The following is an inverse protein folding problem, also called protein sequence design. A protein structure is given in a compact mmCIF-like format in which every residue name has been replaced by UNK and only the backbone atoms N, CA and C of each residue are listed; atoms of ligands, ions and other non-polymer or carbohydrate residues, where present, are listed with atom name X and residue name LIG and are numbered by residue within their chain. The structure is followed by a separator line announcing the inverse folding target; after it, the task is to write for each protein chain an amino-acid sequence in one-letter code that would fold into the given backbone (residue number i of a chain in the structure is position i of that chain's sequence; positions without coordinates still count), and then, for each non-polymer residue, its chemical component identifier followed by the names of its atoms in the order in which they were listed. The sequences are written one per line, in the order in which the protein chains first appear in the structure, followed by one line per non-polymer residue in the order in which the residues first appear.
data_IF_456297037590
#
_entry.id   IF_456297037590
#
_cell.length_a   1.000
_cell.length_b   1.000
_cell.length_c   1.000
_cell.angle_alpha   90.00
_cell.angle_beta   90.00
_cell.angle_gamma   90.00
#
_symmetry.space_group_name_H-M   'P 1'
#
loop_
_entity.id
_entity.type
_entity.pdbx_description
1 polymer ?
#
# COMPACT_ATOMS: atom_id res chain seq x y z
N UNK A 1 10.34 11.15 -28.53
CA UNK A 1 11.32 10.90 -27.63
C UNK A 1 11.68 11.61 -26.26
N UNK A 2 10.88 13.03 -26.24
CA UNK A 2 10.86 13.83 -25.22
C UNK A 2 9.72 13.33 -24.01
N UNK A 3 8.89 12.68 -24.44
CA UNK A 3 7.81 12.10 -23.36
C UNK A 3 8.59 10.86 -22.40
N UNK A 4 9.49 9.96 -23.21
CA UNK A 4 10.25 9.19 -22.47
C UNK A 4 11.02 9.69 -21.10
N UNK A 5 11.39 10.58 -21.66
CA UNK A 5 12.25 11.37 -20.41
C UNK A 5 11.51 11.83 -19.32
N UNK A 6 10.72 12.68 -19.64
CA UNK A 6 9.90 12.89 -18.43
C UNK A 6 9.31 12.03 -17.90
N UNK A 7 8.69 10.97 -18.42
CA UNK A 7 8.29 10.17 -17.53
C UNK A 7 9.40 9.25 -16.48
N UNK A 8 10.36 9.12 -17.43
CA UNK A 8 11.83 8.90 -16.30
C UNK A 8 11.81 9.42 -15.34
N UNK A 9 11.83 10.36 -15.32
CA UNK A 9 12.68 11.45 -14.31
C UNK A 9 11.65 11.65 -13.44
N UNK A 10 10.20 11.84 -13.42
CA UNK A 10 9.04 11.81 -12.49
C UNK A 10 9.42 10.30 -12.03
N UNK A 11 9.19 9.41 -12.75
CA UNK A 11 9.71 8.07 -11.81
C UNK A 11 10.58 8.11 -10.54
N UNK A 12 11.93 8.36 -11.48
CA UNK A 12 13.41 8.32 -10.59
C UNK A 12 12.96 9.31 -9.56
N UNK A 13 11.73 10.62 -9.46
CA UNK A 13 12.18 11.75 -8.24
C UNK A 13 11.19 10.59 -7.34
N UNK A 14 9.54 9.76 -7.68
CA UNK A 14 8.90 9.18 -7.03
C UNK A 14 10.19 8.14 -5.99
N UNK A 15 10.73 7.51 -6.55
CA UNK A 15 11.60 6.46 -5.97
C UNK A 15 12.56 7.11 -4.87
N UNK A 16 13.20 8.09 -5.56
CA UNK A 16 13.77 8.77 -4.25
C UNK A 16 12.95 9.08 -2.58
N UNK A 17 11.79 10.19 -3.22
CA UNK A 17 11.23 10.50 -1.98
C UNK A 17 10.26 9.38 -1.33
N UNK A 18 9.97 8.13 -2.18
CA UNK A 18 9.46 6.97 -1.31
C UNK A 18 10.55 6.33 -0.49
N UNK A 19 12.05 6.35 -0.78
CA UNK A 19 13.47 6.41 -0.38
C UNK A 19 13.30 6.73 0.50
N UNK A 20 13.33 7.53 0.70
CA UNK A 20 13.81 9.09 1.57
C UNK A 20 13.04 8.56 2.86
N UNK A 21 11.59 8.86 2.15
CA UNK A 21 10.26 8.82 3.09
C UNK A 21 10.53 7.11 4.16
N UNK A 22 10.89 6.26 3.55
CA UNK A 22 11.15 5.23 4.49
C UNK A 22 11.99 5.09 5.19
N UNK A 23 13.53 6.11 4.97
CA UNK A 23 14.34 6.11 5.85
C UNK A 23 13.86 6.64 7.03
N UNK A 24 13.14 7.92 6.86
CA UNK A 24 12.80 9.02 8.25
C UNK A 24 11.96 7.72 8.83
N UNK A 25 10.83 6.82 8.43
CA UNK A 25 9.90 6.35 8.90
C UNK A 25 10.98 5.19 10.01
N UNK A 26 11.66 4.63 9.61
CA UNK A 26 12.42 3.74 9.86
C UNK A 26 13.05 4.46 11.37
N UNK A 27 13.42 5.46 11.23
CA UNK A 27 14.11 6.29 12.66
C UNK A 27 13.00 6.70 13.83
N UNK A 28 11.53 6.82 12.70
CA UNK A 28 10.87 7.66 13.34
C UNK A 28 9.33 7.48 12.71
N UNK A 29 8.97 6.71 13.25
CA UNK A 29 7.26 5.51 12.93
C UNK A 29 6.23 6.73 12.80
N UNK A 30 6.42 8.20 13.53
CA UNK A 30 4.97 8.80 13.54
C UNK A 30 5.64 10.34 12.64
N UNK A 31 6.43 10.00 12.16
CA UNK A 31 6.59 11.21 10.95
C UNK A 31 5.54 11.29 10.01
N UNK A 32 4.71 12.29 10.28
CA UNK A 32 3.53 12.37 9.23
C UNK A 32 4.05 13.15 8.05
N UNK A 33 4.96 13.68 7.76
CA UNK A 33 5.68 14.20 6.56
C UNK A 33 6.05 13.03 6.05
N UNK A 34 6.56 11.83 6.02
CA UNK A 34 7.22 10.92 5.62
C UNK A 34 6.30 10.48 5.69
N UNK A 35 4.97 10.28 6.37
CA UNK A 35 4.26 9.06 5.82
C UNK A 35 3.30 9.71 4.68
N UNK A 36 3.01 11.04 4.54
CA UNK A 36 2.72 11.75 3.26
C UNK A 36 3.27 11.27 2.17
N UNK A 37 4.41 11.69 2.00
CA UNK A 37 5.63 11.43 1.08
C UNK A 37 5.85 9.95 0.12
N UNK A 38 5.29 9.20 1.68
CA UNK A 38 5.58 7.67 0.85
C UNK A 38 4.31 7.22 0.63
N UNK A 39 3.10 8.00 1.18
CA UNK A 39 1.99 7.65 0.41
C UNK A 39 1.74 8.46 -1.04
N UNK A 40 2.12 9.38 -0.82
CA UNK A 40 1.70 10.37 -2.80
C UNK A 40 2.81 9.72 -3.66
N UNK A 41 4.26 9.28 -3.28
CA UNK A 41 5.20 8.27 -4.13
C UNK A 41 4.47 6.77 -4.25
N UNK A 42 3.70 6.28 -3.38
CA UNK A 42 3.59 5.01 -3.81
C UNK A 42 1.82 4.52 -3.56
N UNK A 43 1.20 5.70 -3.94
CA UNK A 43 -0.09 6.10 -3.94
C UNK A 43 -0.65 4.33 -5.08
N UNK A 44 -0.29 4.72 -6.03
CA UNK A 44 -0.63 3.88 -7.69
C UNK A 44 -0.49 2.32 -7.07
N UNK A 45 0.98 1.69 -6.85
CA UNK A 45 1.34 0.43 -6.32
C UNK A 45 0.03 0.37 -5.30
N UNK A 46 0.02 0.90 -4.18
CA UNK A 46 -1.00 0.62 -3.36
C UNK A 46 -2.38 0.50 -4.23
N UNK A 47 -3.15 1.69 -4.28
CA UNK A 47 -4.66 1.53 -5.39
C UNK A 47 -4.54 0.26 -6.14
N UNK A 48 -3.71 -0.45 -7.11
CA UNK A 48 -3.63 -1.49 -7.88
C UNK A 48 -3.91 -2.43 -6.83
N UNK A 49 -3.22 -2.77 -5.97
CA UNK A 49 -3.47 -3.59 -4.54
C UNK A 49 -4.48 -4.01 -4.51
N UNK A 50 -4.59 -2.79 -3.64
CA UNK A 50 -6.48 -2.50 -3.15
C UNK A 50 -7.63 -2.65 -3.96
N UNK A 51 -7.46 -2.57 -5.00
CA UNK A 51 -8.39 -3.13 -6.39
C UNK A 51 -7.83 -4.02 -6.67
N UNK A 52 -7.23 -5.27 -6.94
CA UNK A 52 -7.20 -6.35 -7.22
C UNK A 52 -8.04 -7.23 -5.78
N UNK A 53 -7.16 -7.02 -4.57
CA UNK A 53 -8.36 -7.74 -3.83
C UNK A 53 -9.62 -7.09 -3.27
N UNK A 54 -9.51 -5.88 -2.72
CA UNK A 54 -11.01 -5.55 -2.37
C UNK A 54 -11.47 -4.74 -3.55
N UNK A 55 -11.55 -4.53 -4.84
CA UNK A 55 -12.32 -4.02 -5.68
C UNK A 55 -12.21 -2.78 -5.95
N UNK A 56 -12.78 -2.19 -7.12
CA UNK A 56 -12.73 -0.49 -7.43
C UNK A 56 -14.56 0.18 -6.77
N UNK A 57 -14.03 0.05 -5.03
CA UNK A 57 -15.37 0.36 -4.51
C UNK A 57 -15.24 1.36 -3.06
N UNK A 58 -15.83 1.74 -2.05
CA UNK A 58 -15.25 2.28 -1.23
C UNK A 58 -14.47 1.51 0.08
N UNK A 59 -14.51 0.23 -0.04
CA UNK A 59 -13.76 -0.74 0.68
C UNK A 59 -12.13 -0.82 0.01
N UNK A 60 -12.35 -0.86 -1.06
CA UNK A 60 -10.89 -0.65 -1.76
C UNK A 60 -10.25 0.77 -1.32
N UNK A 61 -11.01 1.80 -1.55
CA UNK A 61 -10.29 3.17 -0.72
C UNK A 61 -9.72 2.73 0.57
N UNK A 62 -10.64 2.35 1.12
CA UNK A 62 -10.19 2.31 2.73
C UNK A 62 -9.45 0.81 3.31
N UNK A 63 -8.96 0.08 2.11
CA UNK A 63 -7.71 -0.76 1.80
C UNK A 63 -6.34 -0.65 1.68
N UNK A 64 -6.64 0.84 0.73
CA UNK A 64 -4.92 1.65 0.23
C UNK A 64 -4.61 2.10 1.77
N UNK A 65 -5.46 2.99 2.58
CA UNK A 65 -4.85 3.63 3.93
C UNK A 65 -4.80 2.37 4.92
N UNK A 66 -4.67 1.23 4.95
CA UNK A 66 -4.95 -0.02 5.82
C UNK A 66 -3.57 -0.48 5.02
N UNK A 67 -3.22 -0.28 3.93
CA UNK A 67 -1.61 -1.25 2.78
C UNK A 67 -0.70 -0.07 3.68
N UNK A 68 -0.70 1.24 3.75
CA UNK A 68 -0.30 2.25 3.79
C UNK A 68 0.48 2.02 5.66
N UNK A 69 -0.52 1.95 6.08
CA UNK A 69 -0.57 1.94 8.06
C UNK A 69 0.48 0.41 7.94
N UNK A 70 0.20 -0.79 7.03
CA UNK A 70 0.99 -1.99 7.52
C UNK A 70 2.37 -1.22 6.94
N UNK A 71 2.39 -0.58 5.71
CA UNK A 71 4.32 -0.44 5.11
C UNK A 71 4.32 0.78 6.16
N UNK A 72 4.53 1.44 6.63
CA UNK A 72 4.83 2.45 7.94
C UNK A 72 4.75 1.77 9.06
N UNK A 73 4.71 0.65 9.49
CA UNK A 73 4.68 0.21 10.79
C UNK A 73 5.46 -1.30 10.44
N UNK A 74 5.94 -1.02 9.29
CA UNK A 74 7.56 -2.55 8.90
C UNK A 74 8.27 -1.74 8.40
N UNK A 75 8.32 -0.13 8.25
CA UNK A 75 9.56 0.52 7.62
C UNK A 75 10.93 0.27 8.58
N UNK A 76 10.76 -0.18 9.88
CA UNK A 76 11.77 -0.78 10.72
C UNK A 76 12.74 -1.71 10.04
N UNK A 77 12.21 -2.73 9.00
CA UNK A 77 12.50 -3.87 8.33
C UNK A 77 13.00 -3.41 7.15
N UNK A 78 12.77 -2.43 6.56
CA UNK A 78 13.32 -2.29 5.13
C UNK A 78 14.48 -1.95 5.02
N UNK A 79 15.13 -2.70 3.85
CA UNK A 79 16.89 -2.90 3.96
C UNK A 79 17.03 -2.84 2.26
N UNK A 80 17.19 -1.30 2.18
CA UNK A 80 17.65 -0.75 0.71
C UNK A 80 19.00 -1.43 -0.23
N UNK A 81 19.66 -2.18 0.97
CA UNK A 81 20.70 -2.67 0.20
C UNK A 81 19.99 -4.38 -0.90
N UNK A 82 19.09 -4.89 -0.05
CA UNK A 82 18.67 -5.87 -0.49
C UNK A 82 17.42 -6.02 -1.20
N UNK A 83 16.85 -5.14 -1.04
CA UNK A 83 15.61 -4.99 -2.38
C UNK A 83 14.97 -3.14 -2.41
N UNK A 84 14.52 -3.00 -3.39
CA UNK A 84 14.42 -1.92 -4.09
C UNK A 84 12.75 -1.50 -3.56
N UNK A 85 12.94 -0.30 -3.23
CA UNK A 85 11.60 0.37 -2.72
C UNK A 85 10.21 -0.20 -2.94
N UNK A 86 10.05 0.15 -4.36
CA UNK A 86 8.51 -0.53 -4.95
C UNK A 86 8.53 -1.94 -4.91
N UNK A 87 9.87 -2.56 -4.86
CA UNK A 87 9.23 -3.95 -4.53
C UNK A 87 8.62 -4.40 -3.37
N UNK A 88 9.98 -3.65 -2.55
CA UNK A 88 9.35 -3.93 -1.13
C UNK A 88 8.12 -3.46 -0.46
N UNK A 89 7.63 -1.83 -0.69
CA UNK A 89 6.30 -1.98 -0.38
C UNK A 89 4.92 -2.83 -1.13
N UNK A 90 5.58 -2.80 -2.22
CA UNK A 90 4.41 -4.37 -2.97
C UNK A 90 4.14 -5.28 -2.44
N UNK A 91 5.21 -5.93 -1.77
CA UNK A 91 5.25 -7.30 -1.12
C UNK A 91 4.35 -6.97 0.55
N UNK A 92 4.84 -5.94 1.10
CA UNK A 92 3.81 -5.68 2.03
C UNK A 92 2.78 -5.42 1.91
N UNK A 93 2.57 -4.53 0.65
CA UNK A 93 0.91 -4.36 0.57
C UNK A 93 0.12 -5.81 -0.03
N UNK A 94 0.77 -6.24 -0.85
CA UNK A 94 0.19 -7.54 -1.38
C UNK A 94 -0.08 -8.76 0.07
N UNK A 95 0.75 -8.73 1.26
CA UNK A 95 0.38 -9.78 2.12
C UNK A 95 -0.75 -9.33 2.53
N UNK A 96 -0.52 -7.55 3.21
CA UNK A 96 -1.56 -7.37 4.13
C UNK A 96 -2.57 -7.50 3.34
N UNK A 97 -3.08 -7.14 1.60
CA UNK A 97 -4.27 -6.91 1.02
C UNK A 97 -5.20 -8.80 1.30
N UNK A 98 -3.74 -9.67 1.47
CA UNK A 98 -4.50 -10.87 1.49
C UNK A 98 -5.21 -11.24 2.71
N UNK A 99 -4.66 -10.80 3.76
CA UNK A 99 -5.13 -10.69 5.21
C UNK A 99 -6.68 -10.30 5.64
N UNK A 100 -6.70 -9.04 4.98
CA UNK A 100 -7.76 -8.05 4.73
C UNK A 100 -8.87 -8.73 4.17
N UNK A 101 -8.75 -9.20 2.33
CA UNK A 101 -9.29 -10.21 2.25
C UNK A 101 -10.00 -11.18 2.33
N UNK A 102 -9.22 -11.98 3.14
CA UNK A 102 -9.90 -13.67 4.20
C UNK A 102 -10.35 -13.07 5.29
N UNK A 103 -9.99 -11.96 5.98
CA UNK A 103 -10.99 -11.66 7.52
C UNK A 103 -12.50 -10.95 6.30
N UNK A 104 -12.54 -10.72 5.32
CA UNK A 104 -13.71 -10.05 5.14
C UNK A 104 -14.52 -10.74 4.44
N UNK A 105 -13.69 -12.27 3.46
CA UNK A 105 -14.54 -13.69 3.63
C UNK A 105 -14.90 -14.19 4.42
N UNK A 106 -14.51 -14.44 5.70
CA UNK A 106 -14.91 -15.18 7.04
C UNK A 106 -15.67 -14.14 7.79
N UNK A 107 -15.40 -13.48 7.31
CA UNK A 107 -17.29 -12.23 7.73
C UNK A 107 -18.14 -12.32 6.91
N UNK A 108 -18.23 -12.86 5.76
CA UNK A 108 -19.48 -12.98 4.93
C UNK A 108 -20.21 -14.25 5.33
N UNK A 109 -18.90 -15.33 5.61
CA UNK A 109 -19.71 -16.70 6.26
C UNK A 109 -19.78 -16.87 6.67
N UNK A 110 -19.83 -15.58 8.49
CA UNK A 110 -20.59 -15.75 9.70
C UNK A 110 -21.62 -14.79 9.86
N UNK A 111 -22.40 -14.65 8.44
CA UNK A 111 -23.34 -13.51 8.60
C UNK A 111 -24.49 -14.28 8.53
N UNK A 112 -25.45 -14.96 9.65
CA UNK A 112 -26.79 -15.44 9.22
C UNK A 112 -27.39 -15.13 7.94
N UNK A 113 -27.81 -16.06 6.73
CA UNK A 113 -28.80 -15.89 6.08
C UNK A 113 -30.19 -15.78 6.64
N UNK A 114 -30.74 -14.84 6.61
CA UNK A 114 -31.55 -14.71 7.17
C UNK A 114 -32.66 -15.03 6.14
N UNK A 115 -33.68 -16.16 6.30
CA UNK A 115 -34.18 -16.87 5.78
C UNK A 115 -35.43 -15.41 4.65
N UNK A 116 -35.22 -15.83 3.86
CA UNK A 116 -36.06 -14.92 2.64
C UNK A 116 -37.58 -15.37 3.23
N UNK A 117 -38.43 -14.36 3.45
CA UNK A 117 -39.61 -14.47 3.56
C UNK A 117 -40.45 -14.58 2.01
N UNK A 118 -41.26 -15.72 1.91
CA UNK A 118 -42.04 -16.14 0.89
C UNK A 118 -43.42 -15.89 1.19
#
# INVERSE_FOLDING_TARGET
MIYERQFSLEQNKKIARAKDALGRLRANSTDAVAVMGLYEACDRELQEVAVRYCGKNQLGRKAVLNLLVAVVSRAWSYDPQSMSTSEWVSRVADAEARKLREALDTSRQHRPRLPRAV
#
